data_IF_794762155164
#
_entry.id   IF_794762155164
#
_cell.length_a   1.000
_cell.length_b   1.000
_cell.length_c   1.000
_cell.angle_alpha   90.00
_cell.angle_beta   90.00
_cell.angle_gamma   90.00
#
_symmetry.space_group_name_H-M   'P 1'
#
loop_
_entity.id
_entity.type
_entity.pdbx_description
1 polymer ?
#
# COMPACT_ATOMS: atom_id res chain seq x y z
N UNK A 1 -13.16 21.29 -5.67
CA UNK A 1 -12.48 19.93 -4.46
C UNK A 1 -14.02 19.33 -4.20
N UNK A 2 -14.61 17.90 -3.97
CA UNK A 2 -15.75 17.49 -3.89
C UNK A 2 -15.23 16.02 -3.54
N UNK A 3 -15.97 16.17 -2.23
CA UNK A 3 -15.88 15.33 -0.95
C UNK A 3 -15.70 14.20 -1.46
N UNK A 4 -15.41 12.84 -1.23
CA UNK A 4 -15.02 11.33 -2.02
C UNK A 4 -16.38 10.63 -1.98
N UNK A 5 -17.05 10.28 -0.64
CA UNK A 5 -17.91 10.02 -0.30
C UNK A 5 -19.61 10.03 -1.27
N UNK A 6 -19.36 11.31 -1.19
CA UNK A 6 -20.62 11.69 -1.86
C UNK A 6 -20.30 11.79 -3.55
N UNK A 7 -18.89 12.18 -4.12
CA UNK A 7 -19.13 11.64 -5.09
C UNK A 7 -19.43 10.24 -5.43
N UNK A 8 -18.68 9.26 -5.14
CA UNK A 8 -18.89 7.92 -4.80
C UNK A 8 -20.64 7.45 -5.02
N UNK A 9 -21.37 8.19 -4.44
CA UNK A 9 -22.49 8.25 -3.99
C UNK A 9 -23.39 8.78 -5.64
N UNK A 10 -23.18 9.59 -5.36
CA UNK A 10 -23.79 10.76 -6.83
C UNK A 10 -23.67 9.83 -7.86
N UNK A 11 -22.24 9.41 -8.12
CA UNK A 11 -21.75 9.10 -10.00
C UNK A 11 -21.72 7.61 -9.80
N UNK A 12 -21.82 6.55 -8.74
CA UNK A 12 -21.21 5.43 -8.85
C UNK A 12 -22.12 4.83 -7.84
N UNK A 13 -23.42 4.28 -8.49
CA UNK A 13 -24.76 4.28 -7.32
C UNK A 13 -23.92 2.36 -6.85
N UNK A 14 -24.24 1.74 -5.45
CA UNK A 14 -24.29 0.90 -4.87
C UNK A 14 -24.07 -0.41 -5.58
N UNK A 15 -25.40 -0.21 -6.57
CA UNK A 15 -25.31 -1.86 -7.37
C UNK A 15 -24.58 -1.84 -8.72
N UNK A 16 -23.58 -0.19 -8.89
CA UNK A 16 -22.99 -0.78 -10.07
C UNK A 16 -21.20 -0.80 -9.43
N UNK A 17 -21.61 -0.23 -8.60
CA UNK A 17 -19.75 -0.79 -8.05
C UNK A 17 -19.04 -2.03 -7.98
N UNK A 18 -19.83 -3.45 -7.79
CA UNK A 18 -19.35 -4.18 -8.22
C UNK A 18 -18.85 -4.80 -9.56
N UNK A 19 -19.59 -4.03 -10.58
CA UNK A 19 -18.73 -4.20 -11.82
C UNK A 19 -17.76 -3.35 -12.25
N UNK A 20 -17.06 -2.50 -11.43
CA UNK A 20 -16.58 -1.54 -11.85
C UNK A 20 -15.10 -2.13 -11.77
N UNK A 21 -14.25 -2.80 -12.82
CA UNK A 21 -12.87 -2.91 -13.05
C UNK A 21 -11.93 -2.11 -13.16
N UNK A 22 -12.10 -1.07 -13.42
CA UNK A 22 -11.17 0.12 -13.78
C UNK A 22 -11.58 1.22 -13.27
N UNK A 23 -11.01 1.93 -12.25
CA UNK A 23 -11.25 3.35 -11.77
C UNK A 23 -9.55 4.36 -12.07
N UNK A 24 -10.08 5.67 -12.60
CA UNK A 24 -8.97 6.27 -12.86
C UNK A 24 -9.23 7.71 -12.16
N UNK A 25 -8.36 8.40 -11.62
CA UNK A 25 -8.68 9.63 -11.10
C UNK A 25 -7.81 10.63 -10.79
N UNK A 26 -7.87 11.34 -11.36
CA UNK A 26 -6.97 12.75 -12.76
C UNK A 26 -7.59 13.81 -11.72
N UNK A 27 -6.45 15.10 -11.27
CA UNK A 27 -6.52 16.47 -11.02
C UNK A 27 -6.71 17.29 -11.85
N UNK A 28 -5.94 16.52 -13.13
CA UNK A 28 -6.33 17.68 -14.50
C UNK A 28 -7.61 17.71 -15.13
N UNK A 29 -7.73 18.76 -16.41
CA UNK A 29 -8.56 18.80 -16.97
C UNK A 29 -8.66 17.70 -18.11
N UNK A 30 -9.96 17.35 -18.16
CA UNK A 30 -10.55 16.41 -18.88
C UNK A 30 -11.76 16.05 -18.48
N UNK A 31 -12.38 15.41 -19.82
CA UNK A 31 -13.73 15.14 -19.64
C UNK A 31 -13.92 13.51 -18.75
N UNK A 32 -14.59 13.49 -17.94
CA UNK A 32 -15.43 12.11 -17.28
C UNK A 32 -15.73 11.18 -18.09
N UNK A 33 -15.29 10.06 -17.99
CA UNK A 33 -16.21 8.95 -18.31
C UNK A 33 -16.23 7.92 -17.59
N UNK A 34 -17.89 7.31 -17.45
CA UNK A 34 -18.83 6.34 -16.58
C UNK A 34 -19.34 5.64 -17.60
N UNK A 35 -18.11 4.74 -17.89
CA UNK A 35 -18.18 3.56 -18.63
C UNK A 35 -19.23 2.49 -17.95
N UNK A 36 -19.68 1.42 -18.26
CA UNK A 36 -20.05 0.14 -17.58
C UNK A 36 -18.80 -0.78 -16.07
N UNK A 37 -17.55 -0.92 -16.86
CA UNK A 37 -16.80 -1.25 -16.21
C UNK A 37 -15.64 -0.80 -16.00
N UNK A 38 -15.41 1.00 -16.20
CA UNK A 38 -14.25 1.38 -16.83
C UNK A 38 -15.00 2.85 -16.29
N UNK A 39 -14.00 3.35 -15.24
CA UNK A 39 -14.79 5.06 -14.80
C UNK A 39 -13.26 5.89 -14.65
N UNK A 40 -12.83 7.02 -15.31
CA UNK A 40 -12.53 8.06 -15.28
C UNK A 40 -12.97 9.36 -14.86
N UNK A 41 -12.34 10.03 -13.82
CA UNK A 41 -12.96 11.01 -13.14
C UNK A 41 -11.76 12.36 -13.50
N UNK A 42 -11.76 13.36 -13.72
CA UNK A 42 -11.38 14.13 -13.89
C UNK A 42 -11.65 15.35 -12.84
N UNK A 43 -10.89 15.94 -11.68
CA UNK A 43 -11.39 16.65 -10.50
C UNK A 43 -10.57 16.12 -9.26
N UNK A 44 -10.67 17.46 -8.49
CA UNK A 44 -9.65 17.02 -7.15
C UNK A 44 -11.02 16.17 -5.78
N UNK A 45 -10.36 14.84 -5.43
CA UNK A 45 -11.47 14.44 -4.22
C UNK A 45 -10.69 14.82 -2.77
N UNK A 46 -11.38 15.30 -1.87
CA UNK A 46 -10.95 15.32 -0.67
C UNK A 46 -11.51 14.22 0.20
N UNK A 47 -11.25 14.15 1.31
CA UNK A 47 -11.30 13.01 2.74
C UNK A 47 -11.10 11.85 2.62
N UNK A 48 -12.39 10.43 2.92
CA UNK A 48 -11.99 9.39 2.88
C UNK A 48 -12.46 8.86 1.31
N UNK A 49 -11.76 7.35 1.22
CA UNK A 49 -11.90 6.92 -0.08
C UNK A 49 -12.66 5.91 0.07
N UNK A 50 -13.43 5.24 0.19
CA UNK A 50 -13.56 3.70 0.83
C UNK A 50 -13.96 3.31 -0.98
N UNK A 51 -13.10 2.05 -1.44
CA UNK A 51 -13.45 1.08 -2.74
C UNK A 51 -13.63 0.13 -2.16
N UNK A 52 -14.17 -0.74 -1.11
CA UNK A 52 -14.28 -1.87 -0.67
C UNK A 52 -15.62 -2.70 -1.25
N UNK A 53 -16.73 -1.91 -1.96
CA UNK A 53 -17.79 -2.64 -2.61
C UNK A 53 -17.25 -2.67 -4.03
N UNK A 54 -16.09 -2.39 -4.32
CA UNK A 54 -15.60 -2.69 -5.87
C UNK A 54 -14.49 -3.79 -6.00
N UNK A 55 -15.36 -5.05 -5.20
CA UNK A 55 -14.83 -6.32 -5.11
C UNK A 55 -14.08 -6.87 -6.69
N UNK A 56 -14.62 -6.55 -7.79
CA UNK A 56 -14.36 -6.63 -9.28
C UNK A 56 -12.94 -5.16 -9.54
N UNK A 57 -12.52 -4.82 -8.93
CA UNK A 57 -11.92 -3.51 -9.32
C UNK A 57 -10.46 -4.69 -9.42
N UNK A 58 -9.87 -4.09 -10.41
CA UNK A 58 -8.38 -4.59 -10.81
C UNK A 58 -7.60 -3.33 -11.26
N UNK A 59 -7.67 -2.39 -11.37
CA UNK A 59 -6.98 -1.38 -11.89
C UNK A 59 -7.39 0.37 -11.41
N UNK A 60 -6.83 0.50 -9.89
CA UNK A 60 -6.85 1.86 -9.52
C UNK A 60 -5.52 2.99 -9.98
N UNK A 61 -6.18 3.70 -10.28
CA UNK A 61 -4.76 5.26 -10.56
C UNK A 61 -5.73 6.22 -9.87
N UNK A 62 -5.30 6.72 -9.09
CA UNK A 62 -5.14 7.94 -8.73
C UNK A 62 -4.24 9.06 -8.99
N UNK A 63 -4.37 10.20 -9.60
CA UNK A 63 -3.20 11.21 -10.05
C UNK A 63 -3.37 12.30 -9.76
N UNK A 64 -2.52 12.66 -8.84
CA UNK A 64 -2.22 14.07 -8.86
C UNK A 64 -1.80 15.12 -10.09
N UNK A 65 -1.11 16.11 -9.57
CA UNK A 65 0.15 16.71 -10.59
C UNK A 65 0.82 18.21 -9.53
N UNK A 66 1.62 18.59 -9.46
CA UNK A 66 2.40 19.06 -8.92
C UNK A 66 2.21 20.64 -8.27
N UNK A 67 1.46 20.85 -9.55
CA UNK A 67 0.15 22.10 -8.70
C UNK A 67 -0.94 21.75 -8.08
N UNK A 68 -1.80 20.56 -8.23
CA UNK A 68 -2.85 20.22 -8.04
C UNK A 68 -2.76 18.62 -7.62
N UNK A 69 -2.57 18.69 -6.11
CA UNK A 69 -2.39 17.18 -5.71
C UNK A 69 -4.08 16.81 -5.36
N UNK A 70 -3.95 15.73 -5.73
CA UNK A 70 -5.05 14.94 -4.63
C UNK A 70 -5.31 15.05 -3.28
N UNK A 71 -6.42 15.20 -2.66
CA UNK A 71 -6.66 15.64 -1.36
C UNK A 71 -6.75 14.31 -0.28
N UNK A 72 -6.82 13.00 -0.81
CA UNK A 72 -7.22 12.11 0.09
C UNK A 72 -6.67 12.31 1.07
N UNK A 73 -7.38 12.00 2.04
CA UNK A 73 -6.64 11.30 3.77
C UNK A 73 -6.44 10.32 3.93
N UNK A 74 -7.93 9.24 3.43
CA UNK A 74 -7.56 7.65 3.51
C UNK A 74 -8.10 7.15 2.10
N UNK A 75 -7.45 5.48 1.78
CA UNK A 75 -8.14 5.02 1.14
C UNK A 75 -8.45 3.81 1.03
N UNK A 76 -9.32 2.81 1.49
CA UNK A 76 -9.64 1.69 1.36
C UNK A 76 -9.58 0.52 0.41
N UNK A 77 -9.28 -0.44 0.04
CA UNK A 77 -9.14 -1.01 -1.03
C UNK A 77 -8.78 -2.80 -0.34
N UNK A 78 -8.91 -2.61 1.11
CA UNK A 78 -8.55 -4.63 1.59
C UNK A 78 -9.34 -5.16 1.08
N UNK A 79 -10.86 -4.78 0.75
CA UNK A 79 -12.13 -6.27 -0.24
C UNK A 79 -11.61 -6.09 -1.77
N UNK A 80 -11.05 -5.32 -2.13
CA UNK A 80 -10.60 -5.23 -3.82
C UNK A 80 -9.65 -6.10 -4.32
N UNK A 81 -9.89 -7.38 -3.86
CA UNK A 81 -9.26 -8.65 -3.72
C UNK A 81 -8.56 -9.06 -5.24
N UNK A 82 -9.29 -8.62 -6.53
CA UNK A 82 -8.59 -9.28 -7.45
C UNK A 82 -8.04 -7.59 -8.17
N UNK A 83 -7.28 -7.04 -7.16
CA UNK A 83 -6.73 -5.57 -7.82
C UNK A 83 -5.18 -6.24 -8.21
N UNK A 84 -4.45 -5.96 -9.37
CA UNK A 84 -3.47 -6.22 -10.03
C UNK A 84 -2.55 -5.27 -10.11
N UNK A 85 -3.09 -4.00 -10.55
CA UNK A 85 -2.94 -2.60 -10.09
C UNK A 85 -3.09 -1.65 -9.32
N UNK A 86 -2.30 -1.30 -8.47
CA UNK A 86 -1.87 0.58 -8.22
C UNK A 86 -1.36 1.23 -8.39
N UNK A 87 -1.78 2.60 -8.82
CA UNK A 87 -0.75 4.03 -8.64
C UNK A 87 -1.50 4.87 -8.24
N UNK A 88 -0.50 5.44 -7.09
CA UNK A 88 -1.30 6.39 -6.41
C UNK A 88 -0.24 7.32 -6.02
N UNK A 89 -0.34 8.56 -7.41
CA UNK A 89 0.83 9.59 -7.40
C UNK A 89 0.32 10.98 -7.02
N UNK A 90 1.00 11.62 -6.43
CA UNK A 90 0.62 13.51 -6.41
C UNK A 90 -0.01 13.73 -5.21
N UNK A 91 -0.47 13.11 -4.53
CA UNK A 91 -1.72 12.72 -3.49
C UNK A 91 -1.21 13.35 -2.00
N UNK A 92 -1.82 14.07 -0.99
CA UNK A 92 -1.67 14.18 0.04
C UNK A 92 -2.12 12.64 0.93
N UNK A 93 -2.05 11.55 0.48
CA UNK A 93 -2.83 10.52 1.00
C UNK A 93 -2.05 9.93 1.92
N UNK A 94 -2.81 10.29 3.42
CA UNK A 94 -2.05 9.55 5.11
C UNK A 94 -2.27 8.78 5.22
N UNK A 95 -2.96 7.68 4.60
CA UNK A 95 -3.39 5.82 5.24
C UNK A 95 -4.23 4.95 3.82
N UNK A 96 -3.31 4.12 3.65
CA UNK A 96 -3.53 3.29 2.62
C UNK A 96 -3.99 2.20 3.33
N UNK A 97 -5.36 1.35 3.61
CA UNK A 97 -6.24 0.21 3.54
C UNK A 97 -5.58 -0.76 2.57
N UNK A 98 -4.19 -1.47 2.14
CA UNK A 98 -4.43 -2.06 1.08
C UNK A 98 -4.72 -3.79 1.10
N UNK A 99 -5.09 -4.12 2.58
CA UNK A 99 -5.44 -5.77 2.98
C UNK A 99 -4.29 -6.61 2.19
N UNK A 100 -4.85 -7.80 1.79
CA UNK A 100 -4.29 -8.90 1.29
C UNK A 100 -4.06 -8.86 -0.11
N UNK A 101 -3.48 -8.49 -1.17
CA UNK A 101 -3.66 -8.55 -2.65
C UNK A 101 -2.63 -9.77 -3.43
N UNK A 102 -3.22 -10.90 -3.29
CA UNK A 102 -2.29 -11.86 -3.96
C UNK A 102 -1.90 -11.94 -5.35
N UNK A 103 -2.79 -11.03 -5.77
CA UNK A 103 -2.64 -11.27 -7.53
C UNK A 103 -1.90 -9.30 -8.06
N UNK A 104 -1.73 -8.74 -6.86
CA UNK A 104 -1.16 -7.30 -7.31
C UNK A 104 0.70 -7.66 -7.69
N UNK A 105 0.35 -7.36 -9.33
CA UNK A 105 1.75 -7.47 -9.99
C UNK A 105 2.35 -6.25 -10.30
N UNK A 106 1.97 -5.10 -9.78
CA UNK A 106 2.34 -3.18 -10.39
C UNK A 106 1.53 -2.69 -9.07
N UNK A 107 2.44 -2.01 -8.30
CA UNK A 107 2.22 -1.00 -7.53
C UNK A 107 3.53 0.23 -7.56
N UNK A 108 2.46 1.73 -7.80
CA UNK A 108 3.49 2.41 -7.71
C UNK A 108 3.28 4.24 -6.69
N UNK A 109 3.86 4.30 -6.00
CA UNK A 109 3.60 5.34 -5.00
C UNK A 109 4.03 6.76 -5.36
N UNK A 110 4.73 7.56 -6.11
CA UNK A 110 5.43 8.31 -6.46
C UNK A 110 4.91 9.78 -5.95
N UNK A 111 6.05 10.42 -5.48
CA UNK A 111 5.61 11.73 -4.78
C UNK A 111 4.68 12.09 -4.28
N UNK A 112 3.80 11.12 -2.73
CA UNK A 112 3.15 11.35 -1.89
C UNK A 112 3.78 11.63 -0.77
N UNK A 113 2.68 12.48 -0.31
CA UNK A 113 3.73 13.66 0.97
C UNK A 113 3.81 12.93 2.30
N UNK A 114 2.62 12.00 2.98
CA UNK A 114 3.02 11.17 3.79
C UNK A 114 2.46 10.00 3.93
N UNK A 115 2.83 9.44 2.80
CA UNK A 115 2.18 7.57 2.81
C UNK A 115 2.23 6.85 3.85
N UNK A 116 1.48 6.17 5.01
CA UNK A 116 1.21 5.24 5.85
C UNK A 116 0.77 4.24 5.53
N UNK A 117 1.43 3.09 5.68
CA UNK A 117 0.10 1.88 4.89
C UNK A 117 0.08 1.07 6.47
N UNK A 118 -1.51 1.15 6.42
CA UNK A 118 -2.24 0.41 7.39
C UNK A 118 -2.83 -0.82 6.77
N UNK A 119 -2.07 -2.31 7.56
CA UNK A 119 -2.17 -3.62 7.45
C UNK A 119 -3.12 -3.84 8.08
N UNK A 120 -3.80 -4.67 7.54
CA UNK A 120 -5.53 -5.05 8.53
C UNK A 120 -4.84 -6.55 8.62
N UNK A 121 -3.53 -7.15 7.99
CA UNK A 121 -3.20 -8.54 8.66
C UNK A 121 -2.26 -8.50 9.68
N UNK A 122 -1.40 -6.95 10.31
CA UNK A 122 -0.92 -6.48 11.20
C UNK A 122 -2.39 -6.21 12.62
N UNK A 123 -3.65 -6.12 12.33
CA UNK A 123 -4.78 -5.64 12.87
C UNK A 123 -5.40 -7.23 12.87
N UNK A 124 -5.57 -7.81 12.54
CA UNK A 124 -6.16 -9.56 12.46
C UNK A 124 -5.02 -10.20 13.63
N UNK A 125 -3.61 -10.30 13.81
CA UNK A 125 -2.90 -10.73 14.21
C UNK A 125 -2.67 -10.51 15.42
N UNK A 126 -2.67 -8.55 15.76
CA UNK A 126 -3.42 -7.93 17.45
C UNK A 126 -4.30 -8.49 17.95
N UNK A 127 -5.46 -9.07 16.70
CA UNK A 127 -6.76 -9.48 17.32
C UNK A 127 -6.36 -10.72 17.96
N UNK A 128 -5.38 -11.76 17.51
CA UNK A 128 -5.17 -13.30 17.40
C UNK A 128 -4.20 -12.93 18.91
N UNK A 129 -3.43 -11.83 19.38
CA UNK A 129 -2.17 -11.95 20.22
C UNK A 129 -3.58 -10.87 21.65
N UNK A 130 -4.19 -10.38 21.04
CA UNK A 130 -5.05 -10.36 22.40
C UNK A 130 -6.22 -11.15 22.33
N UNK A 131 -6.32 -12.04 21.70
CA UNK A 131 -6.92 -13.45 22.47
C UNK A 131 -6.40 -14.25 23.06
N UNK A 132 -4.93 -14.39 22.82
CA UNK A 132 -4.38 -15.43 23.21
C UNK A 132 -3.70 -14.83 24.57
N UNK A 133 -4.06 -13.27 24.44
CA UNK A 133 -3.73 -12.86 25.69
C UNK A 133 -4.57 -13.27 26.96
N UNK A 134 -5.98 -12.87 26.36
CA UNK A 134 -7.34 -13.25 27.69
C UNK A 134 -7.28 -14.62 27.59
N UNK A 135 -7.25 -15.69 26.93
CA UNK A 135 -7.27 -17.18 27.17
C UNK A 135 -5.66 -17.51 28.15
N UNK A 136 -4.72 -16.74 28.17
CA UNK A 136 -3.97 -17.57 28.94
C UNK A 136 -3.30 -18.02 28.62
N UNK A 137 -2.80 -18.29 27.19
CA UNK A 137 -2.06 -19.56 26.77
C UNK A 137 -0.81 -18.78 26.03
N UNK A 138 0.04 -19.00 27.38
CA UNK A 138 1.45 -18.28 27.72
C UNK A 138 2.37 -18.70 26.77
N UNK A 139 2.49 -19.97 25.84
CA UNK A 139 3.19 -20.82 25.33
C UNK A 139 3.02 -20.09 23.74
N UNK A 140 2.20 -20.18 23.01
CA UNK A 140 1.84 -19.45 21.75
C UNK A 140 1.87 -18.38 21.98
N UNK A 141 1.83 -17.31 22.95
CA UNK A 141 2.24 -16.30 22.75
C UNK A 141 3.56 -15.81 22.30
N UNK A 142 4.40 -16.54 22.70
CA UNK A 142 5.85 -15.45 22.40
C UNK A 142 6.41 -16.13 20.78
N UNK A 143 5.92 -17.09 20.24
CA UNK A 143 6.05 -17.50 18.85
C UNK A 143 5.04 -16.55 17.99
N UNK A 144 4.22 -16.04 18.65
CA UNK A 144 2.77 -15.38 17.95
C UNK A 144 3.07 -14.13 17.06
N UNK A 145 4.20 -13.91 18.96
CA UNK A 145 4.85 -12.11 18.63
C UNK A 145 5.36 -12.01 17.95
N UNK A 146 6.30 -13.47 17.70
CA UNK A 146 7.43 -13.23 16.99
C UNK A 146 7.06 -13.16 15.27
N UNK A 147 5.95 -13.96 15.23
CA UNK A 147 5.77 -13.93 13.76
C UNK A 147 5.16 -12.71 13.42
N UNK A 148 4.18 -12.16 14.39
CA UNK A 148 3.93 -10.66 14.10
C UNK A 148 4.69 -9.61 13.77
N UNK A 149 5.75 -9.88 14.92
CA UNK A 149 6.92 -8.74 14.52
C UNK A 149 8.04 -8.88 12.70
N UNK A 150 7.82 -10.73 12.48
CA UNK A 150 8.68 -10.75 11.41
C UNK A 150 7.85 -10.28 10.10
N UNK A 151 6.27 -10.53 10.20
CA UNK A 151 5.25 -10.24 9.67
C UNK A 151 5.10 -8.65 8.92
N UNK A 152 5.14 -8.12 10.32
CA UNK A 152 4.93 -6.41 10.28
C UNK A 152 6.21 -5.70 9.74
N UNK A 153 7.47 -6.41 9.78
CA UNK A 153 8.94 -5.67 9.03
C UNK A 153 8.39 -6.27 7.80
N UNK A 154 8.79 -7.66 7.41
CA UNK A 154 8.51 -7.73 5.73
C UNK A 154 7.58 -7.07 4.81
N UNK A 155 6.20 -6.69 5.51
CA UNK A 155 5.12 -6.20 4.62
C UNK A 155 5.52 -4.89 4.71
N UNK A 156 6.30 -4.20 5.89
CA UNK A 156 7.13 -2.68 6.13
C UNK A 156 8.36 -2.79 5.22
N UNK A 157 8.89 -3.52 4.41
CA UNK A 157 10.04 -3.87 3.58
C UNK A 157 9.65 -4.14 1.83
N UNK A 158 8.31 -5.19 1.92
CA UNK A 158 7.95 -5.09 1.10
C UNK A 158 7.43 -3.86 0.08
N UNK A 159 6.65 -3.06 0.75
CA UNK A 159 5.98 -1.72 0.91
C UNK A 159 7.33 -0.53 0.77
N UNK A 160 8.04 -0.87 1.34
CA UNK A 160 9.18 0.23 1.19
C UNK A 160 10.03 -0.08 -0.46
N UNK A 161 10.46 -1.10 -0.47
CA UNK A 161 10.88 -1.86 -1.79
C UNK A 161 9.84 -1.60 -2.97
N UNK A 162 9.05 -1.57 -2.97
CA UNK A 162 8.12 -1.11 -4.12
C UNK A 162 8.05 0.44 -4.10
N UNK A 163 8.19 1.76 -3.21
CA UNK A 163 8.38 2.73 -3.25
C UNK A 163 9.96 3.48 -3.73
N UNK A 164 10.85 2.87 -4.27
CA UNK A 164 12.50 2.78 -4.58
C UNK A 164 12.33 2.92 -5.96
N UNK A 165 13.22 3.26 -5.93
CA UNK A 165 14.18 3.50 -7.75
C UNK A 165 14.64 2.26 -7.89
N UNK A 166 14.64 1.41 -8.99
CA UNK A 166 15.86 0.15 -9.19
C UNK A 166 17.01 0.25 -8.41
N UNK A 167 17.57 1.67 -8.33
CA UNK A 167 18.80 1.37 -7.76
C UNK A 167 19.15 1.35 -6.31
N UNK A 168 18.02 2.27 -5.63
CA UNK A 168 17.46 1.93 -4.61
C UNK A 168 16.96 0.91 -3.88
N UNK A 169 16.28 0.03 -4.70
CA UNK A 169 15.53 -1.50 -4.54
C UNK A 169 17.03 -2.24 -4.35
N UNK A 170 18.08 -2.42 -5.36
CA UNK A 170 19.31 -3.17 -5.05
C UNK A 170 19.90 -3.03 -4.10
N UNK A 171 19.87 -1.55 -3.58
CA UNK A 171 20.33 -0.94 -2.11
C UNK A 171 20.18 -1.64 -0.58
N UNK A 172 18.48 -1.90 -1.14
CA UNK A 172 17.76 -2.47 0.07
C UNK A 172 17.81 -4.18 0.09
N UNK A 173 17.71 -5.13 -0.98
CA UNK A 173 18.24 -6.14 -1.01
C UNK A 173 18.97 -6.59 -0.64
N UNK A 174 20.94 -5.76 -0.64
CA UNK A 174 21.77 -6.01 -0.18
C UNK A 174 22.02 -6.05 0.93
N UNK A 175 21.28 -4.87 1.55
CA UNK A 175 21.09 -4.77 3.16
C UNK A 175 20.57 -5.53 3.99
N UNK A 176 19.54 -6.13 3.38
CA UNK A 176 18.38 -7.08 3.94
C UNK A 176 19.36 -8.60 3.87
N UNK A 177 20.43 -8.67 2.20
CA UNK A 177 21.29 -10.21 2.56
C UNK A 177 22.78 -10.05 3.60
N UNK A 178 23.12 -8.52 3.55
CA UNK A 178 24.08 -8.31 4.82
C UNK A 178 23.63 -8.41 6.01
N UNK A 179 22.21 -8.15 6.58
CA UNK A 179 21.46 -8.21 7.68
C UNK A 179 21.18 -10.25 8.25
N UNK A 180 20.63 -10.64 7.11
CA UNK A 180 20.30 -11.82 7.49
C UNK A 180 21.68 -12.98 7.70
N UNK A 181 23.00 -12.16 6.99
CA UNK A 181 24.17 -12.76 7.43
C UNK A 181 24.72 -12.55 8.93
N UNK A 182 24.49 -11.68 9.13
CA UNK A 182 25.15 -10.75 10.47
C UNK A 182 24.05 -11.70 11.21
N UNK A 183 22.81 -11.78 11.36
CA UNK A 183 22.39 -12.92 11.98
C UNK A 183 22.69 -14.22 12.42
N UNK A 184 23.26 -14.60 10.74
CA UNK A 184 23.60 -16.04 10.79
C UNK A 184 25.01 -16.37 11.22
N UNK A 185 25.90 -15.48 10.73
CA UNK A 185 27.32 -15.63 10.92
C UNK A 185 27.76 -14.31 11.60
N UNK A 186 29.06 -14.92 12.14
CA UNK A 186 29.84 -14.05 13.41
C UNK A 186 30.71 -13.03 12.32
N UNK A 187 29.92 -11.54 12.14
CA UNK A 187 30.53 -10.21 11.86
C UNK A 187 31.44 -10.16 10.83
N UNK A 188 32.06 -11.26 10.34
CA UNK A 188 33.42 -10.48 9.39
C UNK A 188 32.94 -10.18 7.91
N UNK A 189 32.00 -11.27 7.30
CA UNK A 189 31.80 -11.30 5.94
C UNK A 189 30.58 -9.91 5.66
N UNK A 190 29.79 -9.35 7.00
CA UNK A 190 28.91 -8.62 7.04
C UNK A 190 29.42 -7.44 6.91
N UNK A 191 30.54 -6.81 7.31
CA UNK A 191 31.75 -6.00 7.66
C UNK A 191 32.14 -5.23 6.41
N UNK A 192 32.87 -6.86 5.07
CA UNK A 192 33.16 -6.25 4.27
C UNK A 192 32.11 -6.09 2.94
N UNK A 193 31.13 -6.77 3.00
CA UNK A 193 29.83 -5.66 2.21
C UNK A 193 29.27 -4.46 2.39
N UNK A 194 29.10 -4.16 4.21
CA UNK A 194 29.15 -2.60 4.38
C UNK A 194 30.50 -2.23 3.60
N UNK A 195 31.74 -2.35 3.62
CA UNK A 195 32.43 -1.26 2.99
C UNK A 195 32.53 -1.02 1.57
N UNK A 196 31.83 -1.95 0.87
CA UNK A 196 31.53 -2.52 -0.55
C UNK A 196 30.33 -1.30 -0.76
N UNK A 197 29.35 -1.08 0.02
CA UNK A 197 28.14 -0.32 0.02
C UNK A 197 28.77 1.53 0.26
N UNK A 198 29.45 1.22 0.69
CA UNK A 198 30.25 2.73 0.76
C UNK A 198 30.81 3.66 -0.09
N UNK A 199 31.49 2.79 -0.90
CA UNK A 199 32.61 2.57 -2.01
C UNK A 199 31.49 2.98 -3.36
N UNK A 200 30.07 2.96 -3.48
CA UNK A 200 29.33 2.94 -4.89
C UNK A 200 28.36 3.77 -4.44
N UNK A 201 28.22 4.77 -3.51
CA UNK A 201 27.52 6.19 -3.50
C UNK A 201 28.54 7.57 -3.55
N UNK A 202 29.36 7.44 -4.50
CA UNK A 202 30.13 8.31 -4.78
C UNK A 202 29.78 8.32 -6.40
#
# INVERSE_FOLDING_TARGET
MVNTNKWLNDKIPADKRKQITNLKIYSSNGHNLFGKTSIEYYGILEGELDLNEFVSLQYLHITGSEKQQQKLTSLKVDKCTKLTEIMINYTTLGYLYLGNKPDLVSANFKRNIKLNFCDNELKDQVGKLTTLILTKDVGDLKLETKKIKEKSLEYQLDVTRNCLDKGNQLWLESLQDAQEEVLRSNSAYARKQLERCKDGAN
#
